data_IF_498871870904
#
_entry.id   IF_498871870904
#
_cell.length_a   1.000
_cell.length_b   1.000
_cell.length_c   1.000
_cell.angle_alpha   90.00
_cell.angle_beta   90.00
_cell.angle_gamma   90.00
#
_symmetry.space_group_name_H-M   'P 1'
#
loop_
_entity.id
_entity.type
_entity.pdbx_description
1 polymer ?
#
# COMPACT_ATOMS: atom_id res chain seq x y z
N UNK A 1 -16.99 -11.54 7.13
CA UNK A 1 -16.36 -11.46 5.80
C UNK A 1 -16.15 -10.07 5.81
N UNK A 2 -17.01 -9.11 6.31
CA UNK A 2 -15.85 -7.65 5.96
C UNK A 2 -14.45 -7.44 6.47
N UNK A 3 -14.30 -7.62 7.31
CA UNK A 3 -12.85 -7.76 7.92
C UNK A 3 -12.12 -8.40 7.16
N UNK A 4 -12.37 -9.52 6.58
CA UNK A 4 -11.65 -10.51 5.79
C UNK A 4 -11.07 -9.84 4.57
N UNK A 5 -11.83 -9.33 4.39
CA UNK A 5 -12.28 -8.51 2.76
C UNK A 5 -10.99 -7.31 3.13
N UNK A 6 -10.87 -6.30 4.35
CA UNK A 6 -10.11 -4.91 4.44
C UNK A 6 -8.91 -5.76 4.57
N UNK A 7 -8.63 -6.82 5.28
CA UNK A 7 -7.35 -7.26 5.91
C UNK A 7 -7.04 -7.50 4.23
N UNK A 8 -7.46 -8.96 3.33
CA UNK A 8 -6.62 -9.12 2.15
C UNK A 8 -6.53 -8.24 1.11
N UNK A 9 -7.07 -6.70 1.05
CA UNK A 9 -7.19 -5.98 0.18
C UNK A 9 -5.63 -5.34 0.81
N UNK A 10 -5.54 -4.95 2.22
CA UNK A 10 -4.83 -4.20 2.25
C UNK A 10 -3.15 -4.82 2.11
N UNK A 11 -3.49 -5.97 2.27
CA UNK A 11 -2.20 -7.35 1.88
C UNK A 11 -1.66 -7.34 0.47
N UNK A 12 -2.77 -7.46 -0.32
CA UNK A 12 -2.68 -7.68 -1.69
C UNK A 12 -1.66 -6.37 -2.32
N UNK A 13 -2.15 -4.86 -1.72
CA UNK A 13 -1.61 -3.72 -2.24
C UNK A 13 -0.17 -3.62 -1.55
N UNK A 14 0.02 -4.16 -0.28
CA UNK A 14 1.50 -4.17 0.70
C UNK A 14 2.24 -5.12 -1.15
N UNK A 15 1.96 -6.00 -1.04
CA UNK A 15 2.31 -7.21 -2.24
C UNK A 15 2.69 -6.42 -4.02
N UNK A 16 2.02 -6.32 -4.10
CA UNK A 16 2.08 -5.27 -5.49
C UNK A 16 2.26 -4.42 -5.50
N UNK A 17 2.52 -3.61 -4.42
CA UNK A 17 3.51 -2.31 -4.76
C UNK A 17 4.65 -2.80 -4.01
N UNK A 18 5.61 -3.64 -3.71
CA UNK A 18 6.63 -4.59 -3.38
C UNK A 18 6.88 -4.94 -4.94
N UNK A 19 6.43 -5.86 -5.03
CA UNK A 19 6.59 -6.42 -6.61
C UNK A 19 7.08 -5.19 -7.62
N UNK A 20 5.79 -4.48 -7.70
CA UNK A 20 6.58 -3.09 -8.45
C UNK A 20 7.61 -2.56 -8.76
N UNK A 21 7.80 -2.04 -7.13
CA UNK A 21 8.93 -1.73 -7.10
C UNK A 21 10.15 -2.37 -7.10
N UNK A 22 10.19 -4.10 -7.24
CA UNK A 22 10.99 -4.70 -7.27
C UNK A 22 11.29 -4.94 -8.90
N UNK A 23 10.31 -4.24 -9.77
CA UNK A 23 10.45 -4.26 -10.89
C UNK A 23 9.58 -5.88 -11.70
N UNK A 24 8.79 -6.43 -10.45
CA UNK A 24 8.29 -7.64 -11.01
C UNK A 24 6.93 -7.29 -10.67
N UNK A 25 6.29 -5.85 -10.98
CA UNK A 25 5.09 -5.43 -10.91
C UNK A 25 4.43 -5.23 -12.48
N UNK A 26 3.36 -4.94 -12.81
CA UNK A 26 2.62 -4.48 -13.77
C UNK A 26 3.47 -4.09 -15.07
N UNK A 27 3.14 -4.16 -15.93
CA UNK A 27 3.99 -3.83 -17.19
C UNK A 27 3.90 -2.07 -17.20
N UNK A 28 5.23 -1.30 -18.00
CA UNK A 28 5.28 0.52 -17.79
C UNK A 28 4.14 1.19 -18.17
N UNK A 29 3.81 0.13 -19.08
CA UNK A 29 2.10 1.10 -19.49
C UNK A 29 1.42 1.15 -18.59
N UNK A 30 1.23 0.29 -17.59
CA UNK A 30 0.12 0.55 -16.77
C UNK A 30 0.66 1.14 -15.26
N UNK A 31 -0.08 2.38 -14.75
CA UNK A 31 0.47 3.01 -13.61
C UNK A 31 0.52 2.08 -12.23
N UNK A 32 1.10 2.39 -12.11
CA UNK A 32 1.21 1.69 -10.32
C UNK A 32 2.95 1.95 -9.74
N UNK A 33 2.38 2.39 -8.73
CA UNK A 33 2.71 3.23 -8.01
C UNK A 33 4.33 2.42 -7.02
N UNK A 34 4.00 1.40 -6.92
CA UNK A 34 5.34 0.71 -6.46
C UNK A 34 6.43 0.90 -8.02
N UNK A 35 6.45 0.95 -9.06
CA UNK A 35 7.24 1.36 -10.39
C UNK A 35 7.39 2.85 -10.15
N UNK A 36 6.48 3.68 -10.03
CA UNK A 36 6.71 4.83 -10.13
C UNK A 36 7.82 5.38 -8.53
N UNK A 37 8.05 4.44 -7.43
CA UNK A 37 8.69 4.84 -6.73
C UNK A 37 10.39 4.96 -7.00
N UNK A 38 10.06 3.33 -7.71
CA UNK A 38 11.49 2.62 -8.30
C UNK A 38 12.14 3.74 -9.18
N UNK A 39 11.34 4.20 -10.03
CA UNK A 39 12.12 5.31 -11.04
C UNK A 39 12.66 6.26 -10.41
N UNK A 40 11.81 6.95 -9.25
CA UNK A 40 11.65 8.14 -8.79
C UNK A 40 13.51 7.78 -7.64
N UNK A 41 13.91 6.76 -7.55
CA UNK A 41 14.92 6.71 -6.96
C UNK A 41 16.29 6.92 -8.11
N UNK A 42 15.89 6.75 -9.12
CA UNK A 42 16.85 7.08 -10.20
C UNK A 42 17.48 8.92 -10.47
N UNK A 43 16.07 9.89 -9.98
CA UNK A 43 15.48 11.22 -9.57
C UNK A 43 16.51 11.50 -9.20
N UNK A 44 16.35 10.70 -7.46
CA UNK A 44 16.95 11.29 -6.21
C UNK A 44 18.24 11.97 -6.09
N UNK A 45 19.11 11.73 -7.05
CA UNK A 45 20.31 12.37 -7.36
C UNK A 45 20.34 13.43 -8.49
N UNK A 46 18.86 14.04 -8.98
CA UNK A 46 19.35 15.20 -9.80
C UNK A 46 18.39 16.20 -9.09
N UNK A 47 17.97 15.93 -7.49
CA UNK A 47 17.27 16.64 -6.27
C UNK A 47 15.46 16.81 -6.61
N UNK A 48 15.29 15.63 -7.51
CA UNK A 48 13.89 15.53 -7.76
C UNK A 48 13.08 14.24 -6.73
N UNK A 49 12.93 14.61 -5.55
CA UNK A 49 12.85 13.73 -4.33
C UNK A 49 11.26 13.70 -4.35
N UNK A 50 10.48 14.94 -4.24
CA UNK A 50 9.22 15.11 -4.50
C UNK A 50 8.73 13.60 -5.07
N UNK A 51 9.44 13.34 -6.71
CA UNK A 51 8.83 11.81 -7.17
C UNK A 51 8.74 10.37 -6.35
N UNK A 52 8.94 10.23 -5.48
CA UNK A 52 9.07 9.07 -4.35
C UNK A 52 8.04 9.76 -3.42
N UNK A 53 8.65 10.92 -2.62
CA UNK A 53 7.87 10.88 -1.05
C UNK A 53 6.12 10.61 -1.40
N UNK A 54 5.72 11.47 -2.52
CA UNK A 54 3.92 11.79 -2.97
C UNK A 54 3.76 10.04 -2.99
N UNK A 55 4.02 9.17 -4.08
CA UNK A 55 3.10 8.04 -3.75
C UNK A 55 3.94 7.12 -2.85
N UNK A 56 5.04 7.31 -2.38
CA UNK A 56 5.04 6.54 -0.84
C UNK A 56 4.11 6.67 -0.01
N UNK A 57 4.09 8.07 0.25
CA UNK A 57 2.96 8.78 1.46
C UNK A 57 1.87 7.94 1.22
N UNK A 58 1.49 8.41 0.15
CA UNK A 58 -0.25 7.40 -0.18
C UNK A 58 -0.16 6.22 -0.18
N UNK A 59 0.69 5.61 -0.37
CA UNK A 59 0.58 4.34 -0.35
C UNK A 59 0.90 3.55 1.27
N UNK A 60 1.27 4.21 1.94
CA UNK A 60 1.42 4.04 3.73
C UNK A 60 0.35 4.62 3.97
N UNK A 61 -0.05 5.78 3.59
CA UNK A 61 -1.49 6.34 4.56
C UNK A 61 -2.68 4.91 3.96
N UNK A 62 -2.77 4.84 2.68
CA UNK A 62 -3.81 3.79 1.96
C UNK A 62 -3.73 2.39 2.61
N UNK A 63 -2.62 2.01 3.06
CA UNK A 63 -2.64 0.62 3.98
C UNK A 63 -2.65 0.73 5.24
N UNK A 64 -2.23 1.92 5.78
CA UNK A 64 -2.45 1.47 7.67
C UNK A 64 -3.99 2.03 7.69
N UNK A 65 -4.54 2.97 6.65
CA UNK A 65 -6.04 3.17 6.93
C UNK A 65 -6.91 2.07 6.80
N UNK A 66 -6.88 1.18 5.47
CA UNK A 66 -7.16 -0.38 5.32
C UNK A 66 -6.87 -1.32 6.68
N UNK A 67 -5.67 -0.72 7.05
CA UNK A 67 -5.30 -1.84 7.98
C UNK A 67 -5.60 -1.82 9.43
N UNK A 68 -6.18 -0.39 9.59
CA UNK A 68 -6.79 0.09 10.98
C UNK A 68 -8.26 0.12 10.96
N UNK A 69 -8.77 0.38 9.52
CA UNK A 69 -10.47 0.04 9.23
C UNK A 69 -10.21 -1.51 9.08
N UNK A 70 -10.15 -2.49 8.79
CA UNK A 70 -10.07 -4.20 9.22
C UNK A 70 -10.09 -4.24 10.49
N UNK A 71 -9.07 -4.10 11.94
CA UNK A 71 -8.81 -4.12 12.38
C UNK A 71 -10.29 -3.08 13.34
N UNK A 72 -10.40 -2.39 13.07
CA UNK A 72 -11.73 -1.48 13.58
C UNK A 72 -13.05 -2.24 13.73
N UNK A 73 -13.17 -2.38 12.29
CA UNK A 73 -14.88 -3.53 11.89
C UNK A 73 -14.20 -4.87 12.74
N UNK A 74 -12.93 -5.89 12.28
CA UNK A 74 -12.69 -6.91 13.60
C UNK A 74 -13.11 -6.56 14.90
N UNK A 75 -13.51 -5.46 15.61
CA UNK A 75 -13.86 -5.43 17.19
C UNK A 75 -15.45 -5.10 17.14
N UNK A 76 -15.53 -4.67 15.94
CA UNK A 76 -17.04 -4.09 16.38
C UNK A 76 -17.58 -5.50 15.69
N UNK A 77 -17.46 -6.02 14.98
CA UNK A 77 -18.20 -7.63 14.87
C UNK A 77 -17.79 -8.83 14.99
N UNK A 78 -16.77 -8.50 16.38
CA UNK A 78 -16.51 -10.00 17.14
C UNK A 78 -16.44 -9.60 18.43
N UNK A 79 -17.34 -9.02 19.14
CA UNK A 79 -17.71 -8.86 20.39
C UNK A 79 -16.95 -10.03 21.71
N UNK A 80 -16.68 -11.01 21.50
CA UNK A 80 -16.40 -12.05 22.07
C UNK A 80 -14.68 -11.24 22.56
N UNK A 81 -13.82 -10.22 22.65
CA UNK A 81 -13.23 -10.28 23.38
C UNK A 81 -12.82 -9.01 23.98
N UNK A 82 -14.21 -8.92 24.95
CA UNK A 82 -14.33 -7.87 26.08
C UNK A 82 -14.71 -8.71 27.10
N UNK A 83 -14.30 -10.25 27.47
CA UNK A 83 -14.35 -10.87 28.25
C UNK A 83 -12.66 -11.15 28.97
#
# INVERSE_FOLDING_TARGET
VPVLFALNAADAIRILGGLGFLGLGLPPETPEWGYDIRLALDALPTGIWWTALFPGLAMTLLVVGLSLLGEGLSEIFNPRLRE
#
